data_IF_363522155412
#
_entry.id   IF_363522155412
#
_cell.length_a   1.000
_cell.length_b   1.000
_cell.length_c   1.000
_cell.angle_alpha   90.00
_cell.angle_beta   90.00
_cell.angle_gamma   90.00
#
_symmetry.space_group_name_H-M   'P 1'
#
loop_
_entity.id
_entity.type
_entity.pdbx_description
1 polymer ?
#
# COMPACT_ATOMS: atom_id res chain seq x y z
N UNK A 1 17.18 -9.88 -19.03
CA UNK A 1 16.07 -10.60 -18.49
C UNK A 1 14.60 -10.11 -18.56
N UNK A 2 13.94 -11.46 -18.70
CA UNK A 2 12.74 -11.08 -19.04
C UNK A 2 11.40 -11.73 -17.80
N UNK A 3 10.89 -11.15 -17.56
CA UNK A 3 9.75 -11.99 -16.56
C UNK A 3 8.19 -12.18 -17.32
N UNK A 4 7.29 -12.67 -17.56
CA UNK A 4 5.90 -12.61 -17.64
C UNK A 4 5.13 -13.61 -16.81
N UNK A 5 4.31 -13.01 -16.81
CA UNK A 5 3.07 -13.47 -16.14
C UNK A 5 1.65 -14.00 -17.17
N UNK A 6 1.03 -15.35 -17.05
CA UNK A 6 0.18 -15.57 -17.95
C UNK A 6 -0.98 -15.95 -16.99
N UNK A 7 -2.34 -16.17 -17.87
CA UNK A 7 -3.62 -15.93 -17.37
C UNK A 7 -4.74 -16.66 -18.26
N UNK A 8 -5.10 -17.52 -17.73
CA UNK A 8 -6.41 -18.18 -18.90
C UNK A 8 -7.16 -17.39 -18.84
N UNK A 9 -7.77 -16.79 -19.85
CA UNK A 9 -9.22 -15.92 -19.71
C UNK A 9 -10.04 -16.89 -20.03
N UNK A 10 -11.26 -16.62 -19.62
CA UNK A 10 -12.06 -15.72 -18.62
C UNK A 10 -11.78 -16.15 -17.32
N UNK A 11 -11.21 -17.46 -17.02
CA UNK A 11 -11.35 -18.25 -15.77
C UNK A 11 -10.21 -17.45 -14.64
N UNK A 12 -9.53 -17.05 -15.06
CA UNK A 12 -8.27 -15.89 -14.17
C UNK A 12 -8.44 -14.08 -14.74
N UNK A 13 -9.83 -14.01 -15.03
CA UNK A 13 -10.11 -12.50 -14.88
C UNK A 13 -9.44 -11.74 -13.72
N UNK A 14 -10.55 -12.02 -12.74
CA UNK A 14 -10.19 -11.72 -11.34
C UNK A 14 -8.55 -11.44 -10.82
N UNK A 15 -7.77 -12.41 -11.28
CA UNK A 15 -6.45 -12.46 -10.85
C UNK A 15 -5.21 -11.73 -12.26
N UNK A 16 -6.14 -11.42 -13.40
CA UNK A 16 -5.28 -11.05 -14.21
C UNK A 16 -5.61 -8.95 -13.77
N UNK A 17 -6.57 -8.87 -13.60
CA UNK A 17 -6.97 -7.38 -13.22
C UNK A 17 -6.32 -6.73 -12.10
N UNK A 18 -6.27 -7.89 -11.00
CA UNK A 18 -5.57 -7.45 -10.10
C UNK A 18 -3.91 -7.07 -10.48
N UNK A 19 -3.18 -8.05 -11.20
CA UNK A 19 -1.82 -8.38 -11.78
C UNK A 19 -1.67 -6.94 -12.63
N UNK A 20 -2.49 -6.61 -13.96
CA UNK A 20 -2.72 -5.42 -14.40
C UNK A 20 -2.35 -4.23 -13.34
N UNK A 21 -3.27 -4.24 -12.64
CA UNK A 21 -3.02 -3.54 -11.56
C UNK A 21 -2.34 -3.08 -10.08
N UNK A 22 -1.37 -3.35 -10.12
CA UNK A 22 -0.54 -3.57 -9.26
C UNK A 22 0.08 -2.48 -8.87
N UNK A 23 0.65 -1.73 -10.06
CA UNK A 23 1.19 -0.41 -9.90
C UNK A 23 0.29 0.39 -8.77
N UNK A 24 -0.67 0.56 -9.75
CA UNK A 24 -2.07 1.44 -8.99
C UNK A 24 -1.91 1.36 -7.27
N UNK A 25 -2.38 -0.32 -6.92
CA UNK A 25 -2.09 -0.65 -5.76
C UNK A 25 -1.22 -0.20 -5.15
N UNK A 26 -0.08 -0.27 -5.36
CA UNK A 26 1.13 0.38 -4.89
C UNK A 26 1.16 1.82 -4.60
N UNK A 27 0.70 2.54 -5.54
CA UNK A 27 0.80 3.90 -5.56
C UNK A 27 -0.35 4.72 -4.32
N UNK A 28 -1.61 3.89 -4.13
CA UNK A 28 -2.88 3.89 -3.48
C UNK A 28 -1.99 3.66 -1.91
N UNK A 29 -1.22 2.46 -1.70
CA UNK A 29 -0.59 2.40 -0.36
C UNK A 29 0.01 3.77 0.16
N UNK A 30 1.20 3.78 -0.82
CA UNK A 30 2.11 4.90 -0.89
C UNK A 30 1.27 6.62 -0.88
N UNK A 31 -0.05 6.71 -1.57
CA UNK A 31 -0.59 7.76 -0.61
C UNK A 31 -1.21 8.00 0.42
N UNK A 32 -1.40 6.55 1.17
CA UNK A 32 -2.18 7.01 2.42
C UNK A 32 -0.58 6.90 3.95
N UNK A 33 0.27 6.52 3.59
CA UNK A 33 1.66 6.90 3.96
C UNK A 33 1.77 7.71 4.10
N UNK A 34 1.87 8.88 2.87
CA UNK A 34 2.52 10.34 2.75
C UNK A 34 1.12 10.93 3.69
N UNK A 35 -0.21 10.41 3.72
CA UNK A 35 -1.48 11.23 4.09
C UNK A 35 -1.43 10.78 4.92
N UNK A 36 -0.74 9.88 6.27
CA UNK A 36 -0.47 9.69 7.54
C UNK A 36 0.59 10.88 8.14
N UNK A 37 1.69 10.36 6.95
CA UNK A 37 2.80 11.28 7.85
C UNK A 37 2.54 12.40 7.64
N UNK A 38 1.41 13.39 6.38
CA UNK A 38 1.40 15.10 6.82
C UNK A 38 0.58 14.96 7.85
N UNK A 39 -0.19 14.10 8.18
CA UNK A 39 -1.52 14.60 9.40
C UNK A 39 -0.95 14.09 10.85
N UNK A 40 0.33 13.54 10.87
CA UNK A 40 1.34 13.18 12.22
C UNK A 40 1.97 14.36 12.24
N UNK A 41 3.39 15.26 11.04
CA UNK A 41 4.21 15.76 11.04
C UNK A 41 3.14 17.11 10.88
N UNK A 42 2.27 17.57 10.70
CA UNK A 42 1.42 19.05 10.25
C UNK A 42 0.36 19.53 10.91
N UNK A 43 -0.61 18.10 11.34
CA UNK A 43 -1.73 18.02 11.78
C UNK A 43 -1.58 18.69 13.28
N UNK A 44 -2.35 19.63 14.04
CA UNK A 44 -2.75 19.88 15.23
C UNK A 44 -3.65 18.60 16.08
N UNK A 45 -2.81 17.39 16.42
CA UNK A 45 -3.45 16.29 17.17
C UNK A 45 -3.79 16.33 18.48
N UNK A 46 -4.39 15.45 18.82
CA UNK A 46 -4.54 15.00 20.80
C UNK A 46 -3.62 14.31 20.87
N UNK A 47 -3.18 13.67 21.87
CA UNK A 47 -2.02 12.70 22.20
C UNK A 47 -2.75 11.63 21.45
N UNK A 48 -3.66 10.97 21.86
CA UNK A 48 -4.51 9.72 21.44
C UNK A 48 -4.78 9.13 20.36
N UNK A 49 -4.77 10.56 19.27
CA UNK A 49 -5.32 10.46 18.02
C UNK A 49 -3.97 10.41 17.26
N UNK A 50 -3.18 11.08 17.85
CA UNK A 50 -1.46 10.88 17.31
C UNK A 50 -0.76 9.69 17.78
N UNK A 51 -1.38 8.53 18.39
CA UNK A 51 -0.55 7.47 19.07
C UNK A 51 -1.72 6.34 17.80
N UNK A 52 -2.90 6.68 17.78
CA UNK A 52 -3.33 5.88 16.83
C UNK A 52 -2.75 5.84 15.75
N UNK A 53 -2.90 7.01 15.00
CA UNK A 53 -2.24 7.07 13.42
C UNK A 53 -0.85 6.87 13.39
N UNK A 54 0.08 6.89 14.34
CA UNK A 54 1.49 6.08 14.38
C UNK A 54 1.07 4.64 14.14
N UNK A 55 0.10 4.07 15.29
CA UNK A 55 0.32 2.99 15.33
C UNK A 55 -0.24 2.00 13.85
N UNK A 56 -1.30 3.00 13.32
CA UNK A 56 -1.88 2.80 11.81
C UNK A 56 -0.88 2.50 10.91
N UNK A 57 0.24 3.84 10.79
CA UNK A 57 1.06 3.68 9.75
C UNK A 57 2.12 2.83 9.92
N UNK A 58 2.33 2.24 11.32
CA UNK A 58 3.41 1.26 11.71
C UNK A 58 2.85 -0.39 10.64
N UNK A 59 1.72 -0.28 11.27
CA UNK A 59 0.73 -1.77 10.50
C UNK A 59 0.71 -1.74 9.07
N UNK A 60 0.32 -0.55 8.58
CA UNK A 60 0.58 -0.25 7.14
C UNK A 60 2.15 -0.46 6.63
N UNK A 61 2.95 -0.50 7.20
CA UNK A 61 4.57 -0.57 6.83
C UNK A 61 5.05 -2.26 7.21
N UNK A 62 4.40 -2.86 8.59
CA UNK A 62 4.35 -4.57 8.68
C UNK A 62 4.11 -5.44 7.64
N UNK A 63 2.25 -4.88 7.27
CA UNK A 63 1.83 -5.30 6.35
C UNK A 63 2.57 -5.66 5.09
N UNK A 64 2.78 -4.48 4.51
CA UNK A 64 3.98 -4.81 3.44
C UNK A 64 5.29 -5.28 3.16
N UNK A 65 5.53 -5.41 4.38
CA UNK A 65 6.99 -6.22 4.83
C UNK A 65 6.70 -7.75 4.63
N UNK A 66 5.37 -8.46 5.28
CA UNK A 66 5.02 -9.47 5.74
C UNK A 66 5.00 -9.72 3.93
N UNK A 67 4.23 -9.29 3.14
CA UNK A 67 3.95 -9.78 1.61
C UNK A 67 5.65 -9.69 0.73
N UNK A 68 6.35 -9.09 1.27
CA UNK A 68 7.46 -8.42 0.38
C UNK A 68 7.32 -7.33 -0.50
N UNK A 69 6.56 -6.83 0.01
CA UNK A 69 6.02 -5.23 -1.43
C UNK A 69 6.67 -3.79 -0.46
N UNK A 70 7.00 -3.23 -1.95
CA UNK A 70 8.09 -1.90 -1.63
C UNK A 70 7.40 -1.11 -2.21
N UNK A 71 7.77 0.70 -1.52
CA UNK A 71 6.75 1.54 -2.50
C UNK A 71 7.21 1.66 -4.01
N UNK A 72 6.92 2.16 -5.01
CA UNK A 72 7.41 2.62 -6.22
C UNK A 72 8.48 4.11 -5.55
N UNK A 73 9.96 3.45 -6.60
CA UNK A 73 10.60 4.42 -6.14
C UNK A 73 10.25 5.84 -7.26
#
# INVERSE_FOLDING_TARGET
MKAILEFELPADKENFDASAKGMDWAIVAWDLDQLLRNKLKHGDLLPNTRAELEEIRETLDEMLIERGLQYPA
#
